data_IF_721202100491
#
_entry.id   IF_721202100491
#
_cell.length_a   1.000
_cell.length_b   1.000
_cell.length_c   1.000
_cell.angle_alpha   90.00
_cell.angle_beta   90.00
_cell.angle_gamma   90.00
#
_symmetry.space_group_name_H-M   'P 1'
#
loop_
_entity.id
_entity.type
_entity.pdbx_description
1 polymer ?
#
# COMPACT_ATOMS: atom_id res chain seq x y z
N UNK A 1 19.99 9.84 71.78
CA UNK A 1 19.06 8.31 72.12
C UNK A 1 18.26 7.99 70.62
N UNK A 2 18.56 6.93 70.34
CA UNK A 2 17.35 5.76 69.87
C UNK A 2 16.92 6.78 68.29
N UNK A 3 17.45 5.81 67.47
CA UNK A 3 16.84 4.86 66.40
C UNK A 3 15.18 4.21 66.85
N UNK A 4 14.66 4.46 65.61
CA UNK A 4 13.60 3.26 65.29
C UNK A 4 13.24 3.78 63.46
N UNK A 5 13.79 2.82 62.74
CA UNK A 5 13.40 2.12 62.02
C UNK A 5 12.10 2.22 61.06
N UNK A 6 11.55 2.20 59.82
CA UNK A 6 10.62 1.39 58.95
C UNK A 6 10.63 1.30 57.52
N UNK A 7 11.47 -0.02 57.19
CA UNK A 7 11.76 -0.22 55.74
C UNK A 7 10.41 -1.09 55.68
N UNK A 8 9.35 -0.52 54.94
CA UNK A 8 8.14 -1.31 54.48
C UNK A 8 7.76 -0.86 52.63
N UNK A 9 7.58 -1.64 52.06
CA UNK A 9 7.33 -1.51 50.55
C UNK A 9 7.76 -0.26 49.79
N UNK A 10 8.69 -0.92 49.37
CA UNK A 10 9.23 -1.40 47.42
C UNK A 10 7.91 -2.24 47.15
N UNK A 11 6.96 -1.59 46.44
CA UNK A 11 5.74 -2.44 46.00
C UNK A 11 5.37 -1.13 45.09
N UNK A 12 5.63 -0.45 44.47
CA UNK A 12 5.00 0.42 42.55
C UNK A 12 6.03 0.45 41.98
N UNK A 13 6.54 -0.38 41.27
CA UNK A 13 7.05 -0.18 39.61
C UNK A 13 5.87 0.33 38.94
N UNK A 14 6.06 2.04 39.14
CA UNK A 14 4.98 2.50 38.36
C UNK A 14 5.23 2.19 36.81
N UNK A 15 4.69 1.07 36.12
CA UNK A 15 4.13 0.59 35.10
C UNK A 15 2.95 1.38 34.46
N UNK A 16 2.34 2.59 35.37
CA UNK A 16 1.35 3.22 35.29
C UNK A 16 1.67 4.43 34.48
N UNK A 17 2.97 5.06 34.44
CA UNK A 17 3.17 6.02 33.53
C UNK A 17 4.21 5.81 32.49
N UNK A 18 4.34 4.81 32.10
CA UNK A 18 4.25 4.59 30.31
C UNK A 18 2.87 5.38 29.69
N UNK A 19 3.14 7.42 29.93
CA UNK A 19 2.42 7.72 29.33
C UNK A 19 2.56 7.08 27.40
N UNK A 20 1.76 6.66 27.14
CA UNK A 20 1.54 6.40 25.59
C UNK A 20 1.94 7.79 24.28
N UNK A 21 3.22 7.65 24.32
CA UNK A 21 3.91 8.92 23.70
C UNK A 21 4.12 8.27 22.81
N UNK A 22 4.39 7.08 22.06
CA UNK A 22 4.86 6.31 21.07
C UNK A 22 3.77 5.02 20.56
N UNK A 23 3.06 5.83 20.52
CA UNK A 23 2.04 3.96 20.31
C UNK A 23 2.19 3.58 18.62
N UNK A 24 3.20 4.53 18.08
CA UNK A 24 3.71 3.63 16.70
C UNK A 24 4.69 2.84 17.08
N UNK A 25 5.37 2.67 17.98
CA UNK A 25 6.93 1.69 18.09
C UNK A 25 5.64 0.34 18.81
N UNK A 26 4.63 0.66 18.95
CA UNK A 26 4.07 -1.31 19.21
C UNK A 26 4.29 -2.04 17.51
N UNK A 27 4.44 -1.30 16.63
CA UNK A 27 4.38 -2.29 15.38
C UNK A 27 5.58 -2.57 15.03
N UNK A 28 6.61 -1.80 15.68
CA UNK A 28 8.21 -2.38 14.86
C UNK A 28 8.50 -3.17 16.39
N UNK A 29 8.11 -3.58 17.92
CA UNK A 29 8.49 -3.64 18.87
C UNK A 29 7.98 -5.32 18.44
N UNK A 30 6.64 -5.31 18.09
CA UNK A 30 5.81 -6.24 17.55
C UNK A 30 6.56 -7.44 16.65
N UNK A 31 7.25 -6.42 15.53
CA UNK A 31 7.67 -7.35 14.06
C UNK A 31 9.36 -8.11 15.05
N UNK A 32 9.95 -7.26 15.73
CA UNK A 32 10.89 -7.98 16.38
C UNK A 32 10.56 -8.99 17.11
N UNK A 33 9.64 -8.94 18.29
CA UNK A 33 8.51 -9.95 18.79
C UNK A 33 8.80 -11.15 18.01
N UNK A 34 8.20 -10.87 17.09
CA UNK A 34 7.31 -12.59 16.00
C UNK A 34 8.30 -13.15 15.19
N UNK A 35 9.97 -11.96 14.99
CA UNK A 35 10.91 -12.44 14.48
C UNK A 35 11.84 -13.23 15.29
N UNK A 36 11.70 -13.39 16.82
CA UNK A 36 12.47 -13.71 17.94
C UNK A 36 11.44 -15.13 18.08
N UNK A 37 10.48 -15.20 18.14
CA UNK A 37 10.09 -16.57 18.22
C UNK A 37 9.83 -17.70 17.53
N UNK A 38 10.74 -18.87 17.40
CA UNK A 38 10.96 -20.09 16.19
C UNK A 38 9.32 -20.21 15.40
N UNK A 39 8.30 -20.32 16.09
CA UNK A 39 6.89 -20.54 15.82
C UNK A 39 6.69 -19.94 14.63
N UNK A 40 6.45 -18.61 14.43
CA UNK A 40 6.70 -17.61 14.04
C UNK A 40 7.30 -16.83 13.19
N UNK A 41 8.72 -16.99 13.45
CA UNK A 41 9.79 -16.35 12.67
C UNK A 41 9.73 -16.57 11.04
N UNK A 42 9.79 -17.79 10.76
CA UNK A 42 9.15 -18.05 8.73
C UNK A 42 8.62 -17.23 8.40
N UNK A 43 7.02 -17.07 8.66
CA UNK A 43 6.13 -16.52 8.23
C UNK A 43 6.08 -14.79 8.63
N UNK A 44 7.02 -14.26 9.72
CA UNK A 44 6.99 -13.30 10.00
C UNK A 44 8.12 -12.65 8.42
N UNK A 45 9.27 -13.32 8.66
CA UNK A 45 10.03 -13.30 8.08
C UNK A 45 9.85 -13.02 6.70
N UNK A 46 8.85 -13.49 6.17
CA UNK A 46 8.26 -13.73 4.83
C UNK A 46 7.39 -12.74 4.76
N UNK A 47 6.22 -12.34 5.81
CA UNK A 47 5.53 -11.25 5.38
C UNK A 47 6.44 -9.78 5.33
N UNK A 48 7.07 -9.68 6.44
CA UNK A 48 8.23 -8.32 6.39
C UNK A 48 8.73 -7.78 5.04
N UNK A 49 9.90 -9.22 4.49
CA UNK A 49 10.66 -9.06 3.69
C UNK A 49 9.62 -8.62 2.06
N UNK A 50 8.27 -9.48 1.74
CA UNK A 50 7.78 -8.96 0.81
C UNK A 50 7.01 -7.96 0.76
N UNK A 51 6.42 -7.86 2.19
CA UNK A 51 5.84 -5.76 2.20
C UNK A 51 6.85 -5.03 2.03
N UNK A 52 8.12 -5.22 2.19
CA UNK A 52 9.48 -4.53 2.11
C UNK A 52 9.77 -4.37 0.11
N UNK A 53 9.79 -5.54 -0.27
CA UNK A 53 10.66 -5.81 -1.82
C UNK A 53 9.42 -5.50 -2.51
N UNK A 54 8.13 -6.35 -2.33
CA UNK A 54 7.08 -6.03 -3.37
C UNK A 54 6.30 -4.57 -3.30
N UNK A 55 6.13 -4.00 -1.88
CA UNK A 55 5.35 -3.10 -1.92
C UNK A 55 6.14 -1.68 -1.42
N UNK A 56 6.77 -1.72 -0.14
CA UNK A 56 7.43 -0.58 0.19
C UNK A 56 8.56 0.19 -0.66
N UNK A 57 9.34 -0.49 -1.66
CA UNK A 57 10.01 0.01 -2.58
C UNK A 57 9.54 0.37 -3.69
N UNK A 58 8.70 0.14 -4.26
CA UNK A 58 7.85 0.60 -5.85
C UNK A 58 7.07 2.06 -4.80
N UNK A 59 6.30 1.81 -3.72
CA UNK A 59 5.45 2.92 -3.37
C UNK A 59 6.40 4.35 -3.18
N UNK A 60 8.17 4.00 -2.67
CA UNK A 60 8.61 4.88 -2.60
C UNK A 60 9.30 5.37 -3.45
N UNK A 61 9.55 4.46 -4.31
CA UNK A 61 9.97 5.54 -5.91
C UNK A 61 9.13 5.93 -6.66
N UNK A 62 7.42 5.45 -6.65
CA UNK A 62 6.62 6.10 -7.40
C UNK A 62 6.59 7.59 -6.80
N UNK A 63 6.12 7.64 -5.57
CA UNK A 63 6.32 8.82 -4.67
C UNK A 63 7.63 9.73 -4.63
N UNK A 64 8.49 8.74 -4.62
CA UNK A 64 9.49 10.14 -5.30
C UNK A 64 9.70 10.46 -6.60
N UNK A 65 9.01 9.88 -7.74
CA UNK A 65 9.16 9.97 -9.36
C UNK A 65 7.42 11.27 -9.28
N UNK A 66 6.84 11.18 -8.57
CA UNK A 66 5.79 11.86 -8.77
C UNK A 66 6.32 13.26 -7.97
N UNK A 67 6.59 13.39 -6.89
CA UNK A 67 7.00 14.68 -6.16
C UNK A 67 7.73 15.02 -6.68
N UNK A 68 8.96 14.40 -7.50
CA UNK A 68 9.83 14.96 -8.54
C UNK A 68 9.83 15.56 -9.68
N UNK A 69 8.38 14.95 -10.01
CA UNK A 69 7.71 15.66 -11.35
C UNK A 69 7.33 17.02 -11.21
N UNK A 70 6.47 16.69 -10.32
CA UNK A 70 5.83 17.94 -9.54
C UNK A 70 6.42 19.12 -9.10
N UNK A 71 7.22 19.31 -8.56
CA UNK A 71 8.40 20.09 -8.20
C UNK A 71 9.38 20.65 -9.39
N UNK A 72 9.48 19.91 -10.22
CA UNK A 72 9.66 20.14 -11.30
C UNK A 72 8.64 20.96 -12.89
N UNK A 73 7.62 20.89 -12.65
CA UNK A 73 6.18 21.53 -13.07
C UNK A 73 6.32 22.42 -12.20
N UNK A 74 6.53 23.86 -12.70
CA UNK A 74 5.37 25.13 -12.02
C UNK A 74 4.15 24.79 -12.46
N UNK A 75 3.21 25.35 -11.64
CA UNK A 75 1.70 25.45 -12.22
C UNK A 75 1.32 25.99 -13.01
N UNK A 76 2.32 26.17 -14.28
CA UNK A 76 1.84 26.82 -15.52
C UNK A 76 2.22 25.83 -16.61
N UNK A 77 1.97 24.70 -15.81
CA UNK A 77 2.26 23.56 -17.33
C UNK A 77 0.86 23.47 -17.83
N UNK A 78 0.64 23.26 -18.86
CA UNK A 78 -0.33 22.67 -19.36
C UNK A 78 -1.00 21.91 -19.33
N UNK A 79 -0.13 20.57 -19.05
CA UNK A 79 -0.58 19.35 -18.56
C UNK A 79 -1.28 19.14 -17.04
N UNK A 80 -0.62 19.90 -16.11
CA UNK A 80 -0.83 19.91 -14.81
C UNK A 80 -2.41 20.77 -14.94
N UNK A 81 -2.67 21.89 -15.93
CA UNK A 81 -4.03 22.54 -15.54
C UNK A 81 -4.69 21.53 -16.46
N UNK A 82 -4.65 20.58 -17.44
CA UNK A 82 -5.45 19.67 -18.23
C UNK A 82 -5.67 18.16 -17.68
N UNK A 83 -4.66 18.18 -16.62
CA UNK A 83 -5.29 16.88 -15.84
C UNK A 83 -6.08 17.42 -14.89
N UNK A 84 -6.05 18.35 -13.92
CA UNK A 84 -7.03 18.92 -13.21
C UNK A 84 -8.22 19.73 -13.82
N UNK A 85 -8.19 19.97 -14.63
CA UNK A 85 -9.13 20.33 -15.62
C UNK A 85 -10.22 19.91 -16.07
N UNK A 86 -9.83 18.49 -16.39
CA UNK A 86 -11.49 18.06 -16.79
C UNK A 86 -11.25 16.17 -16.06
N UNK A 87 -12.35 16.54 -15.60
CA UNK A 87 -12.82 14.65 -14.91
C UNK A 87 -12.71 13.48 -15.48
N UNK A 88 -12.77 13.83 -17.03
CA UNK A 88 -12.40 12.47 -17.74
C UNK A 88 -10.97 12.26 -18.07
N UNK A 89 -9.90 13.32 -18.14
CA UNK A 89 -8.47 13.03 -17.87
C UNK A 89 -7.90 12.56 -16.92
N UNK A 90 -8.77 12.98 -15.56
CA UNK A 90 -8.42 12.25 -14.63
C UNK A 90 -8.29 10.58 -14.29
N UNK A 91 -9.58 10.55 -15.19
CA UNK A 91 -10.07 9.08 -15.27
C UNK A 91 -8.62 8.01 -16.27
N UNK A 92 -8.35 8.67 -17.84
CA UNK A 92 -7.55 8.21 -18.15
C UNK A 92 -6.38 8.04 -17.82
N UNK A 93 -5.42 9.00 -17.18
CA UNK A 93 -4.19 9.57 -16.51
C UNK A 93 -4.02 8.21 -15.31
N UNK A 94 -4.97 8.38 -14.25
CA UNK A 94 -5.40 7.29 -13.04
C UNK A 94 -5.61 5.53 -13.53
N UNK A 95 -6.05 5.46 -14.78
CA UNK A 95 -6.17 4.12 -15.60
C UNK A 95 -4.75 3.87 -16.18
N UNK A 96 -3.84 5.05 -16.66
CA UNK A 96 -2.73 4.30 -17.06
C UNK A 96 -1.95 4.06 -16.03
N UNK A 97 -2.62 4.73 -15.15
CA UNK A 97 -1.12 4.67 -14.15
C UNK A 97 -1.69 3.58 -13.05
N UNK A 98 -2.47 3.10 -13.39
CA UNK A 98 -3.02 1.43 -12.86
C UNK A 98 -2.47 0.70 -13.87
N UNK A 99 -1.85 0.98 -14.72
CA UNK A 99 -1.26 -0.07 -15.99
C UNK A 99 -0.02 -0.50 -15.39
N UNK A 100 0.38 -0.15 -14.53
CA UNK A 100 2.42 0.39 -14.10
C UNK A 100 2.18 -1.14 -13.13
N UNK A 101 2.91 -2.20 -13.43
CA UNK A 101 3.13 -3.72 -12.45
C UNK A 101 3.32 -2.58 -10.57
N UNK A 102 3.04 -3.16 -10.13
CA UNK A 102 2.84 -3.08 -8.61
C UNK A 102 2.13 -1.92 -8.25
N UNK A 103 1.92 -1.82 -7.04
CA UNK A 103 0.43 -0.94 -6.51
C UNK A 103 1.05 0.50 -6.46
N UNK A 104 1.87 1.10 -6.65
CA UNK A 104 2.51 2.81 -7.00
C UNK A 104 1.53 3.27 -7.28
N UNK A 105 0.92 3.18 -8.68
CA UNK A 105 0.43 3.99 -9.26
C UNK A 105 -1.34 3.74 -8.89
N UNK A 106 -1.63 3.04 -7.93
CA UNK A 106 -3.48 2.75 -7.29
C UNK A 106 -2.96 4.19 -5.82
N UNK A 107 -1.66 4.25 -5.20
CA UNK A 107 -1.23 4.80 -4.17
C UNK A 107 -0.97 6.18 -4.24
N UNK A 108 -0.42 6.76 -5.55
CA UNK A 108 -0.57 7.95 -5.80
C UNK A 108 -2.11 9.02 -6.18
N UNK A 109 -2.92 8.05 -6.95
CA UNK A 109 -4.51 8.42 -7.11
C UNK A 109 -5.23 8.23 -6.12
N UNK A 110 -4.92 7.23 -5.30
CA UNK A 110 -5.69 7.35 -4.13
C UNK A 110 -5.20 8.20 -2.64
N UNK A 111 -4.03 8.25 -2.61
CA UNK A 111 -3.29 9.87 -1.65
C UNK A 111 -3.92 11.05 -2.67
N UNK A 112 -4.06 11.15 -3.64
CA UNK A 112 -4.64 12.31 -4.35
C UNK A 112 -6.09 12.64 -4.03
N UNK A 113 -6.83 11.64 -4.11
CA UNK A 113 -8.64 11.38 -3.62
C UNK A 113 -8.75 12.46 -2.19
N UNK A 114 -7.68 11.20 -1.17
CA UNK A 114 -7.92 11.88 0.20
C UNK A 114 -7.85 13.18 0.08
N UNK A 115 -6.75 13.48 -0.76
CA UNK A 115 -6.43 14.90 -0.07
C UNK A 115 -6.98 15.93 -1.21
N UNK A 116 -8.30 15.59 -1.99
CA UNK A 116 -9.13 16.39 -2.69
C UNK A 116 -8.71 16.79 -4.11
N UNK A 117 -7.84 16.10 -4.59
CA UNK A 117 -7.51 16.50 -5.96
C UNK A 117 -7.75 15.99 -7.19
N UNK A 118 -8.36 14.76 -6.94
CA UNK A 118 -9.24 14.19 -7.88
C UNK A 118 -10.23 13.15 -7.71
N UNK A 119 -11.57 13.24 -8.37
CA UNK A 119 -12.50 12.85 -8.30
C UNK A 119 -12.69 11.04 -7.82
N UNK A 120 -14.30 10.82 -7.46
CA UNK A 120 -14.06 9.30 -6.75
C UNK A 120 -13.93 8.31 -8.01
N UNK A 121 -14.58 9.15 -9.74
CA UNK A 121 -14.33 7.44 -10.68
C UNK A 121 -12.77 7.33 -10.85
N UNK A 122 -11.78 8.47 -10.69
CA UNK A 122 -10.41 8.32 -10.96
C UNK A 122 -10.12 6.95 -10.02
N UNK A 123 -10.31 6.72 -8.55
CA UNK A 123 -10.48 5.69 -8.03
C UNK A 123 -11.01 4.31 -8.28
N UNK A 124 -12.00 4.60 -8.78
CA UNK A 124 -12.16 3.07 -9.71
C UNK A 124 -11.76 2.92 -10.59
N UNK A 125 -11.24 3.55 -11.73
CA UNK A 125 -10.16 3.47 -12.63
C UNK A 125 -9.44 2.95 -12.30
N UNK A 126 -8.48 3.31 -11.45
CA UNK A 126 -7.30 2.86 -11.24
C UNK A 126 -6.87 1.90 -10.84
N UNK A 127 -8.16 1.17 -9.68
CA UNK A 127 -8.32 0.39 -8.86
C UNK A 127 -8.15 -0.74 -9.71
N UNK A 128 -9.49 -0.55 -11.10
CA UNK A 128 -9.71 -1.41 -11.93
C UNK A 128 -8.54 -1.63 -13.25
N UNK A 129 -8.09 -1.04 -13.18
CA UNK A 129 -6.99 -1.15 -14.18
C UNK A 129 -5.66 -1.44 -13.68
N UNK A 130 -5.82 -2.04 -12.51
CA UNK A 130 -4.62 -2.19 -11.68
C UNK A 130 -4.39 -3.90 -11.44
N UNK A 131 -2.96 -4.49 -11.90
CA UNK A 131 -3.13 -5.76 -11.92
C UNK A 131 -2.20 -6.14 -10.86
N UNK A 132 -1.58 -5.40 -10.30
CA UNK A 132 -0.51 -5.24 -8.77
C UNK A 132 0.91 -6.28 -9.11
N UNK A 133 1.42 -6.96 -8.27
CA UNK A 133 2.44 -7.53 -8.64
C UNK A 133 2.42 -9.29 -9.73
N UNK A 134 1.38 -9.51 -10.13
CA UNK A 134 0.90 -10.47 -10.97
C UNK A 134 1.34 -10.05 -12.19
N UNK A 135 1.11 -8.49 -12.41
CA UNK A 135 1.87 -8.20 -14.02
C UNK A 135 3.20 -8.42 -14.11
N UNK A 136 3.86 -8.77 -13.06
CA UNK A 136 5.39 -8.79 -13.54
C UNK A 136 5.62 -10.02 -13.99
N UNK A 137 4.96 -10.54 -12.99
CA UNK A 137 4.98 -12.44 -12.88
C UNK A 137 4.09 -12.97 -15.05
N UNK A 138 3.37 -12.44 -15.01
CA UNK A 138 3.13 -12.58 -16.66
C UNK A 138 3.28 -12.10 -17.26
N UNK A 139 3.76 -10.78 -17.36
CA UNK A 139 5.11 -10.08 -18.43
C UNK A 139 6.33 -11.03 -18.30
N UNK A 140 6.78 -11.54 -17.60
CA UNK A 140 7.95 -12.07 -17.41
C UNK A 140 7.57 -14.07 -17.98
N UNK A 141 6.07 -14.34 -17.86
CA UNK A 141 6.30 -16.08 -18.23
C UNK A 141 5.01 -15.90 -19.31
N UNK A 142 4.51 -14.87 -19.66
CA UNK A 142 3.70 -14.68 -20.91
C UNK A 142 3.05 -13.57 -21.21
N UNK A 143 4.23 -12.86 -21.52
CA UNK A 143 4.41 -11.62 -22.69
C UNK A 143 3.38 -10.88 -23.49
N UNK A 144 2.82 -11.87 -24.22
CA UNK A 144 1.42 -11.76 -25.01
C UNK A 144 0.30 -11.41 -24.28
N UNK A 145 0.23 -12.28 -23.50
CA UNK A 145 -1.29 -12.37 -22.46
C UNK A 145 -0.88 -11.28 -21.59
N UNK A 146 0.29 -10.66 -21.38
CA UNK A 146 0.25 -9.72 -19.96
C UNK A 146 0.33 -8.17 -20.40
N UNK A 147 0.50 -8.35 -21.64
CA UNK A 147 0.55 -7.04 -22.54
C UNK A 147 -1.36 -6.80 -22.44
N UNK A 148 -1.82 -7.64 -23.10
CA UNK A 148 -3.44 -7.86 -23.56
C UNK A 148 -4.22 -7.82 -22.68
N UNK A 149 -3.79 -8.49 -21.19
CA UNK A 149 -4.84 -8.27 -19.52
C UNK A 149 -4.80 -6.58 -19.28
N UNK A 150 -2.67 -6.36 -19.25
CA UNK A 150 -2.70 -4.79 -19.13
C UNK A 150 -3.73 -3.85 -19.84
N UNK A 151 -3.82 -3.83 -20.85
CA UNK A 151 -4.79 -3.01 -21.86
C UNK A 151 -6.06 -2.90 -21.53
N UNK A 152 -6.38 -4.44 -21.59
CA UNK A 152 -7.76 -4.51 -21.56
C UNK A 152 -7.93 -3.90 -20.19
N UNK A 153 -7.82 -3.72 -18.88
CA UNK A 153 -7.73 -3.20 -17.75
C UNK A 153 -7.72 -2.18 -17.51
N UNK A 154 -7.01 -1.38 -18.53
CA UNK A 154 -7.01 -0.18 -18.71
C UNK A 154 -7.79 0.75 -19.35
N UNK A 155 -8.81 -0.40 -20.33
CA UNK A 155 -9.92 -0.23 -21.23
C UNK A 155 -11.00 0.21 -19.96
N UNK A 156 -11.54 -1.32 -19.65
CA UNK A 156 -12.18 -1.21 -18.34
C UNK A 156 -11.81 -0.14 -17.43
N UNK A 157 -11.00 0.06 -16.86
CA UNK A 157 -10.71 1.21 -15.64
C UNK A 157 -11.31 2.49 -16.20
N UNK A 158 -11.38 2.62 -17.41
CA UNK A 158 -11.71 4.24 -18.31
C UNK A 158 -13.00 4.33 -18.36
N UNK A 159 -13.51 3.22 -18.81
CA UNK A 159 -14.99 2.75 -18.84
C UNK A 159 -15.61 2.96 -17.60
N UNK A 160 -15.26 2.33 -16.79
CA UNK A 160 -15.72 2.41 -14.90
C UNK A 160 -15.42 3.40 -14.57
N UNK A 161 -14.28 4.14 -14.65
CA UNK A 161 -14.22 5.25 -14.19
C UNK A 161 -14.79 6.75 -14.59
N UNK A 162 -15.32 6.71 -15.67
CA UNK A 162 -16.19 7.21 -17.15
C UNK A 162 -17.87 6.98 -16.29
N UNK A 163 -17.88 5.87 -16.03
CA UNK A 163 -19.80 5.29 -15.84
C UNK A 163 -19.58 5.84 -14.29
N UNK A 164 -18.79 5.98 -13.17
CA UNK A 164 -19.23 6.79 -11.76
C UNK A 164 -19.04 8.18 -12.20
N UNK A 165 -18.30 8.95 -13.21
CA UNK A 165 -18.16 10.09 -12.84
C UNK A 165 -19.54 10.65 -13.88
N UNK A 166 -20.08 9.91 -14.47
CA UNK A 166 -21.64 10.16 -14.91
C UNK A 166 -22.19 10.38 -13.60
N UNK A 167 -22.62 9.24 -13.35
CA UNK A 167 -23.43 8.84 -11.83
C UNK A 167 -23.03 9.56 -10.58
N UNK A 168 -21.83 10.01 -9.82
CA UNK A 168 -21.37 10.84 -9.13
C UNK A 168 -20.75 11.96 -8.86
N UNK A 169 -20.87 12.56 -8.58
CA UNK A 169 -19.98 14.61 -7.85
C UNK A 169 -18.47 13.61 -7.84
N UNK A 170 -17.23 14.59 -7.85
CA UNK A 170 -15.76 14.03 -7.63
C UNK A 170 -15.91 13.62 -6.01
N UNK A 171 -16.50 14.62 -5.01
CA UNK A 171 -16.56 14.69 -3.72
C UNK A 171 -16.96 13.19 -3.25
N UNK A 172 -18.12 12.37 -3.70
CA UNK A 172 -18.79 11.35 -3.75
C UNK A 172 -17.83 10.54 -2.73
N UNK A 173 -18.20 9.99 -1.80
CA UNK A 173 -17.37 9.08 -0.47
C UNK A 173 -15.96 9.97 0.55
N UNK A 174 -15.70 10.73 -0.54
CA UNK A 174 -14.98 11.30 0.28
C UNK A 174 -14.77 11.84 1.53
N UNK A 175 -13.71 11.14 2.53
CA UNK A 175 -13.77 11.72 4.05
C UNK A 175 -13.86 13.31 4.57
N UNK A 176 -14.94 13.33 5.17
CA UNK A 176 -14.77 15.15 5.53
C UNK A 176 -14.20 15.36 6.60
N UNK A 177 -13.05 16.47 6.00
CA UNK A 177 -12.53 17.26 7.24
C UNK A 177 -13.35 17.16 8.31
N UNK A 178 -13.80 16.15 9.37
CA UNK A 178 -14.00 16.41 10.50
C UNK A 178 -13.47 17.49 11.49
N UNK A 179 -13.30 18.57 11.80
CA UNK A 179 -13.14 19.59 12.39
C UNK A 179 -11.49 19.60 12.48
N UNK A 180 -10.55 19.96 11.59
CA UNK A 180 -9.41 20.49 11.71
C UNK A 180 -8.86 21.97 11.97
N UNK A 181 -10.07 23.07 11.53
CA UNK A 181 -10.13 24.44 11.94
C UNK A 181 -9.79 24.50 13.25
N UNK A 182 -10.96 23.89 14.74
CA UNK A 182 -11.32 23.95 15.98
C UNK A 182 -9.79 24.02 16.99
N UNK A 183 -8.96 22.92 16.46
CA UNK A 183 -8.03 22.39 16.94
C UNK A 183 -6.71 23.33 16.59
N UNK A 184 -6.52 23.78 15.63
CA UNK A 184 -5.40 24.48 15.56
C UNK A 184 -5.26 25.94 16.48
N UNK A 185 -6.30 26.23 16.24
CA UNK A 185 -6.72 27.46 16.73
C UNK A 185 -6.22 27.50 18.51
N UNK A 186 -6.75 26.33 19.10
CA UNK A 186 -6.21 26.59 20.28
C UNK A 186 -5.11 26.12 20.98
N UNK A 187 -4.46 25.26 19.89
CA UNK A 187 -3.16 24.85 20.01
C UNK A 187 -1.92 25.99 20.17
N UNK A 188 -2.30 26.66 19.04
CA UNK A 188 -1.43 28.27 19.07
C UNK A 188 -0.94 28.91 20.25
N UNK A 189 -2.21 29.17 20.84
CA UNK A 189 -1.96 29.62 22.31
C UNK A 189 -1.40 29.19 23.54
N UNK A 190 -1.36 27.54 23.51
CA UNK A 190 -0.54 26.69 24.24
C UNK A 190 1.12 25.98 23.75
N UNK A 191 1.11 26.15 22.87
CA UNK A 191 2.19 25.54 21.97
C UNK A 191 3.41 26.68 22.14
N UNK A 192 3.73 27.65 22.81
CA UNK A 192 4.56 28.79 23.05
C UNK A 192 5.18 28.30 23.61
N UNK A 193 5.13 27.24 24.95
CA UNK A 193 6.10 26.98 26.36
C UNK A 193 6.36 25.07 26.43
N UNK A 194 6.48 24.25 25.32
CA UNK A 194 7.83 23.16 24.87
C UNK A 194 8.10 22.87 23.75
N UNK A 195 9.11 24.47 23.33
CA UNK A 195 9.62 24.10 22.34
C UNK A 195 11.40 24.43 22.73
N UNK A 196 12.05 23.24 22.24
CA UNK A 196 13.26 22.73 22.36
C UNK A 196 13.91 21.42 21.71
N UNK A 197 13.15 20.82 23.00
CA UNK A 197 14.29 19.15 22.73
C UNK A 197 13.20 18.44 21.56
N UNK A 198 11.79 18.55 21.53
CA UNK A 198 10.89 17.35 21.07
C UNK A 198 11.19 17.49 19.54
N UNK A 199 10.96 18.78 19.31
CA UNK A 199 10.90 19.58 17.73
C UNK A 199 12.61 19.41 17.23
N UNK A 200 13.74 19.14 17.88
CA UNK A 200 14.82 18.81 17.55
C UNK A 200 15.12 17.41 17.21
N UNK A 201 14.54 16.40 17.99
CA UNK A 201 14.47 14.89 17.92
C UNK A 201 13.25 14.85 16.48
N UNK A 202 12.49 15.25 16.73
CA UNK A 202 11.62 15.14 15.09
C UNK A 202 11.94 15.61 13.88
N UNK A 203 12.66 16.56 14.02
CA UNK A 203 13.58 17.00 12.78
C UNK A 203 14.85 15.89 12.47
N UNK A 204 15.61 15.69 13.22
CA UNK A 204 16.35 14.42 12.85
C UNK A 204 15.63 13.41 12.56
N UNK A 205 14.62 12.67 12.94
CA UNK A 205 13.93 12.09 12.50
C UNK A 205 13.58 12.12 10.75
N UNK A 206 13.06 12.65 10.86
CA UNK A 206 12.75 13.22 9.39
C UNK A 206 14.03 12.93 8.25
N UNK A 207 14.87 13.92 8.87
CA UNK A 207 16.20 13.74 7.82
C UNK A 207 16.94 12.24 7.94
N UNK A 208 16.30 11.42 9.05
CA UNK A 208 17.27 10.34 8.93
C UNK A 208 16.03 9.56 8.24
N UNK A 209 14.97 9.62 8.14
CA UNK A 209 14.00 9.19 6.69
C UNK A 209 14.20 9.24 5.44
N UNK A 210 14.74 10.53 5.31
CA UNK A 210 15.20 10.63 3.83
C UNK A 210 16.44 10.32 3.62
N UNK A 211 17.24 9.98 4.90
CA UNK A 211 18.70 9.59 4.15
C UNK A 211 18.90 8.13 4.31
N UNK A 212 17.68 7.42 4.60
CA UNK A 212 17.10 5.76 4.54
C UNK A 212 17.08 5.39 3.14
N UNK A 213 16.15 6.64 2.81
CA UNK A 213 15.27 6.40 1.35
C UNK A 213 16.70 6.90 0.15
N UNK A 214 17.34 7.57 0.37
CA UNK A 214 18.25 8.09 -0.36
C UNK A 214 19.25 7.09 -0.83
N UNK A 215 19.83 6.25 0.55
CA UNK A 215 20.72 5.08 0.82
C UNK A 215 20.39 3.87 -0.04
N UNK A 216 19.05 3.61 0.29
CA UNK A 216 18.36 1.97 -0.22
C UNK A 216 17.00 2.38 -1.08
N UNK A 217 17.34 3.48 -1.64
CA UNK A 217 15.61 3.07 -2.71
C UNK A 217 16.46 2.32 -4.27
N UNK A 218 17.28 3.44 -4.87
CA UNK A 218 18.10 2.53 -5.89
C UNK A 218 18.43 0.75 -5.72
N UNK A 219 19.36 0.81 -4.69
CA UNK A 219 19.57 -0.63 -4.59
C UNK A 219 18.18 -1.66 -4.28
N UNK A 220 17.91 -0.92 -3.45
CA UNK A 220 16.18 -1.81 -3.27
C UNK A 220 15.63 -1.70 -4.54
N UNK A 221 15.49 -0.93 -5.87
CA UNK A 221 14.40 -1.00 -6.29
C UNK A 221 15.39 -1.96 -7.43
N UNK A 222 15.89 -2.23 -7.64
CA UNK A 222 17.08 -3.30 -8.63
C UNK A 222 16.92 -4.22 -7.94
N UNK A 223 16.61 -4.92 -6.88
CA UNK A 223 16.79 -6.26 -6.23
C UNK A 223 15.15 -6.54 -6.10
N UNK A 224 14.16 -5.46 -6.37
CA UNK A 224 12.59 -5.62 -6.09
C UNK A 224 12.05 -6.07 -7.57
N UNK A 225 12.69 -5.06 -8.48
CA UNK A 225 12.89 -5.32 -10.32
C UNK A 225 13.23 -7.04 -10.50
N UNK A 226 14.13 -7.46 -9.87
CA UNK A 226 15.12 -8.64 -10.27
C UNK A 226 13.95 -9.76 -9.83
N UNK A 227 13.57 -9.73 -8.13
CA UNK A 227 12.49 -10.49 -7.46
C UNK A 227 11.41 -10.49 -8.16
N UNK A 228 10.93 -9.36 -8.70
CA UNK A 228 9.26 -9.68 -9.69
C UNK A 228 9.61 -10.23 -10.93
N UNK A 229 11.29 -10.14 -11.44
CA UNK A 229 10.66 -10.96 -12.83
C UNK A 229 11.70 -12.58 -12.27
N UNK A 230 11.15 -13.12 -10.99
CA UNK A 230 11.44 -14.24 -10.80
C UNK A 230 12.91 -14.54 -11.00
N UNK A 231 13.98 -13.89 -11.03
CA UNK A 231 15.39 -13.97 -10.72
C UNK A 231 15.35 -14.27 -9.47
N UNK A 232 16.31 -15.92 -9.36
CA UNK A 232 17.14 -16.10 -8.27
C UNK A 232 18.33 -15.08 -8.00
N UNK A 233 18.03 -14.64 -7.46
CA UNK A 233 19.46 -13.04 -6.93
C UNK A 233 20.10 -14.22 -6.11
N UNK A 234 19.74 -15.04 -4.98
CA UNK A 234 20.86 -15.52 -4.38
C UNK A 234 21.65 -16.24 -4.59
N UNK A 235 21.28 -17.31 -5.67
CA UNK A 235 22.22 -18.08 -6.63
C UNK A 235 22.60 -17.11 -7.73
N UNK A 236 22.44 -16.07 -8.40
CA UNK A 236 22.89 -15.34 -9.28
C UNK A 236 24.39 -14.75 -7.78
N UNK A 237 24.30 -14.02 -6.84
CA UNK A 237 24.93 -13.43 -5.94
C UNK A 237 25.66 -14.76 -5.17
N UNK A 238 25.53 -15.60 -4.95
CA UNK A 238 26.76 -16.88 -4.37
C UNK A 238 26.09 -16.51 -2.69
N UNK A 239 24.95 -15.66 -2.60
CA UNK A 239 24.13 -15.48 -1.11
C UNK A 239 23.78 -17.08 -0.15
N UNK A 240 24.35 -17.08 0.94
CA UNK A 240 22.95 -17.94 1.76
C UNK A 240 22.18 -17.95 0.96
N UNK A 241 20.88 -19.25 1.69
CA UNK A 241 19.72 -19.02 1.66
C UNK A 241 18.96 -18.36 2.34
N UNK A 242 18.17 -17.70 2.29
CA UNK A 242 17.13 -16.71 2.95
C UNK A 242 17.77 -15.31 3.10
N UNK A 243 19.16 -15.09 2.75
CA UNK A 243 19.76 -13.71 3.19
C UNK A 243 18.88 -12.45 2.02
N UNK A 244 18.01 -12.57 1.10
CA UNK A 244 17.53 -11.67 0.58
C UNK A 244 15.94 -11.44 1.55
N UNK A 245 15.60 -12.18 1.84
CA UNK A 245 14.39 -12.25 2.86
C UNK A 245 14.78 -11.26 4.26
N UNK A 246 16.14 -11.97 4.77
CA UNK A 246 16.57 -11.21 6.34
C UNK A 246 16.53 -9.81 5.78
N UNK A 247 17.56 -9.05 4.25
CA UNK A 247 17.78 -8.01 4.22
C UNK A 247 16.35 -7.34 4.21
N UNK A 248 15.48 -7.89 3.65
CA UNK A 248 13.94 -6.91 3.06
C UNK A 248 13.60 -6.80 4.90
N UNK A 249 13.11 -8.04 5.67
CA UNK A 249 12.82 -7.94 6.98
C UNK A 249 13.51 -6.90 7.98
N UNK A 250 14.86 -6.47 8.44
CA UNK A 250 15.94 -5.74 8.39
C UNK A 250 15.50 -3.98 7.60
N UNK A 251 15.12 -3.89 6.92
CA UNK A 251 14.95 -2.53 6.03
C UNK A 251 13.69 -2.38 6.46
N UNK A 252 12.30 -3.47 6.76
CA UNK A 252 11.33 -3.31 6.90
C UNK A 252 11.33 -2.69 8.50
N UNK A 253 11.88 -3.20 9.28
CA UNK A 253 11.95 -3.37 10.68
C UNK A 253 12.80 -2.08 10.91
N UNK A 254 13.34 -1.74 10.65
CA UNK A 254 14.40 -0.19 9.86
C UNK A 254 13.54 1.05 9.92
N UNK A 255 13.00 0.56 8.48
CA UNK A 255 11.63 2.07 8.32
C UNK A 255 10.94 2.53 9.34
N UNK A 256 9.93 0.89 9.74
CA UNK A 256 9.01 1.00 10.92
C UNK A 256 9.69 1.56 12.22
N UNK A 257 11.04 1.43 12.51
CA UNK A 257 11.34 2.54 14.09
C UNK A 257 11.55 3.69 13.70
N UNK A 258 12.15 4.04 12.50
CA UNK A 258 12.22 5.25 11.89
C UNK A 258 11.05 6.17 11.62
N UNK A 259 9.53 5.46 11.46
CA UNK A 259 8.85 5.96 11.53
C UNK A 259 8.17 6.34 12.98
N UNK A 260 8.11 5.39 13.83
CA UNK A 260 7.93 5.10 15.30
C UNK A 260 8.37 6.30 16.03
N UNK A 261 9.61 6.98 15.64
CA UNK A 261 9.92 7.91 16.79
C UNK A 261 10.06 9.18 15.45
N UNK A 262 9.30 9.51 14.85
CA UNK A 262 9.01 10.37 14.00
C UNK A 262 7.69 11.02 15.24
N UNK A 263 7.48 12.15 15.13
CA UNK A 263 6.17 12.31 16.00
C UNK A 263 5.62 13.89 15.13
N UNK A 264 4.43 13.20 14.70
CA UNK A 264 3.53 14.07 13.58
C UNK A 264 1.88 13.35 13.88
N UNK A 265 1.32 14.81 13.40
CA UNK A 265 0.23 15.10 13.64
C UNK A 265 -1.17 13.62 13.55
N UNK A 266 -2.34 13.92 14.24
CA UNK A 266 -2.76 12.38 14.79
C UNK A 266 -3.97 12.66 13.42
N UNK A 267 -4.10 12.98 12.83
CA UNK A 267 -5.02 12.81 11.39
C UNK A 267 -4.20 12.70 10.17
N UNK A 268 -4.88 11.49 9.54
CA UNK A 268 -3.73 11.07 7.43
C UNK A 268 -4.33 11.99 6.68
N UNK A 269 -5.00 13.03 7.03
CA UNK A 269 -6.14 13.77 6.08
C UNK A 269 -4.48 15.15 5.89
N UNK A 270 -4.03 15.06 7.36
CA UNK A 270 -2.99 16.22 7.78
C UNK A 270 -1.59 15.47 7.16
N UNK A 271 -1.44 14.47 7.39
CA UNK A 271 0.04 13.06 6.45
C UNK A 271 -0.14 13.38 5.01
N UNK A 272 -1.15 13.26 4.41
CA UNK A 272 -1.30 13.02 2.87
C UNK A 272 -1.60 14.58 2.17
N UNK A 273 -1.96 15.59 3.26
CA UNK A 273 -2.35 16.49 2.52
C UNK A 273 -1.07 17.50 2.68
N UNK A 274 -0.46 17.93 1.54
CA UNK A 274 0.66 18.25 1.09
C UNK A 274 1.02 19.85 1.40
N UNK A 275 -0.10 20.47 1.14
CA UNK A 275 0.01 21.95 2.28
C UNK A 275 -0.29 21.56 4.01
N UNK A 276 0.07 21.21 4.36
CA UNK A 276 0.41 20.58 5.53
C UNK A 276 1.62 19.81 6.10
N UNK A 277 2.34 19.75 5.48
CA UNK A 277 3.84 19.40 5.09
C UNK A 277 4.95 20.83 5.22
N UNK A 278 5.85 20.86 6.17
CA UNK A 278 7.06 21.44 6.12
C UNK A 278 6.97 22.07 4.67
N UNK A 279 6.81 23.50 3.81
CA UNK A 279 7.12 23.53 2.86
C UNK A 279 8.49 23.98 2.06
N UNK A 280 9.83 23.56 3.01
CA UNK A 280 10.93 23.43 2.66
C UNK A 280 11.20 21.66 2.67
N UNK A 281 10.11 20.43 2.87
CA UNK A 281 11.11 18.95 2.97
C UNK A 281 11.01 19.22 1.07
N UNK A 282 11.84 17.81 1.10
CA UNK A 282 12.60 17.86 -0.36
C UNK A 282 11.52 16.75 -0.88
N UNK A 283 11.86 16.17 -1.70
CA UNK A 283 10.89 15.28 -2.42
C UNK A 283 10.99 14.10 -2.08
N UNK A 284 12.24 13.79 -1.85
CA UNK A 284 12.62 12.01 -1.33
C UNK A 284 11.85 12.04 0.15
N UNK A 285 12.16 13.43 1.11
CA UNK A 285 11.30 13.34 2.76
C UNK A 285 10.28 13.09 2.77
N UNK A 286 8.97 13.62 2.05
CA UNK A 286 7.92 13.85 1.79
C UNK A 286 7.74 12.39 1.45
N UNK A 287 7.93 11.76 0.23
CA UNK A 287 7.74 10.38 -0.14
C UNK A 287 8.30 9.45 0.93
N UNK A 288 9.50 9.41 1.63
CA UNK A 288 9.66 8.83 3.06
C UNK A 288 8.41 8.92 3.90
N UNK A 289 7.87 10.09 4.21
CA UNK A 289 6.95 9.87 4.75
C UNK A 289 5.59 9.22 4.53
N UNK A 290 5.20 9.48 3.63
CA UNK A 290 3.80 9.27 3.01
C UNK A 290 4.13 7.44 2.71
N UNK A 291 5.37 7.11 2.37
CA UNK A 291 5.82 5.26 1.75
C UNK A 291 5.75 4.99 4.05
N UNK A 292 6.26 5.21 4.67
CA UNK A 292 6.27 4.90 5.79
C UNK A 292 4.70 4.52 6.46
N UNK A 293 3.81 5.33 6.31
CA UNK A 293 2.81 5.56 6.58
C UNK A 293 1.73 4.37 5.91
N UNK A 294 1.80 3.94 4.20
CA UNK A 294 1.30 3.13 4.10
C UNK A 294 1.81 1.74 4.48
N UNK A 295 3.23 1.78 3.96
CA UNK A 295 3.82 0.74 4.58
C UNK A 295 3.74 0.07 5.59
N UNK A 296 3.00 0.82 7.01
CA UNK A 296 2.73 0.35 8.79
C UNK A 296 1.28 -0.95 7.86
N UNK A 297 0.78 0.03 7.21
CA UNK A 297 -0.62 -0.90 6.94
C UNK A 297 -0.66 -1.79 6.57
N UNK A 298 0.27 -2.03 5.16
CA UNK A 298 0.87 -3.15 4.23
C UNK A 298 1.44 -4.03 4.87
N UNK A 299 2.61 -3.83 5.98
CA UNK A 299 2.95 -4.79 7.02
C UNK A 299 2.01 -5.21 7.87
N UNK A 300 0.98 -4.59 8.71
CA UNK A 300 0.31 -5.26 9.78
C UNK A 300 -0.22 -5.85 8.80
N UNK A 301 -1.40 -5.88 7.19
CA UNK A 301 -2.25 -6.88 7.03
C UNK A 301 -1.18 -8.43 6.48
N UNK A 302 -0.09 -8.01 5.67
CA UNK A 302 0.18 -8.85 5.82
C UNK A 302 0.95 -9.74 6.67
N UNK A 303 1.23 -9.19 7.57
CA UNK A 303 1.37 -10.25 9.17
C UNK A 303 0.23 -10.37 9.29
N UNK A 304 -0.78 -9.94 10.08
CA UNK A 304 -2.27 -10.09 9.95
C UNK A 304 -2.37 -12.20 8.95
N UNK A 305 -2.13 -11.86 7.49
CA UNK A 305 -2.40 -12.82 6.79
C UNK A 305 -1.80 -14.18 6.87
N UNK A 306 -0.78 -13.64 6.98
CA UNK A 306 0.55 -14.90 7.04
C UNK A 306 0.25 -15.56 8.06
N UNK A 307 -0.30 -15.18 9.10
CA UNK A 307 -0.59 -15.56 10.35
C UNK A 307 -1.81 -16.45 10.92
N UNK A 308 -2.48 -15.88 10.29
CA UNK A 308 -3.70 -16.13 9.97
C UNK A 308 -3.35 -17.57 9.09
N UNK A 309 -2.97 -17.36 8.08
CA UNK A 309 -2.46 -18.79 6.91
C UNK A 309 -2.34 -20.20 8.00
N UNK A 310 -0.86 -19.71 8.55
CA UNK A 310 -0.10 -20.41 9.50
C UNK A 310 -1.33 -21.19 10.79
N UNK A 311 -2.46 -20.74 11.38
CA UNK A 311 -3.64 -21.28 12.00
C UNK A 311 -4.41 -22.00 11.43
N UNK A 312 -4.46 -21.71 9.97
CA UNK A 312 -6.16 -22.22 9.11
C UNK A 312 -5.57 -23.51 8.76
N UNK A 313 -3.91 -23.75 7.82
CA UNK A 313 -3.90 -25.06 7.33
C UNK A 313 -4.66 -24.88 6.21
N UNK A 314 -5.18 -23.88 5.55
CA UNK A 314 -6.68 -23.97 4.62
C UNK A 314 -5.52 -24.27 2.92
N UNK A 315 -5.55 -25.12 2.34
CA UNK A 315 -5.43 -25.61 0.86
C UNK A 315 -6.19 -24.95 0.01
N UNK A 316 -6.27 -23.86 -0.17
CA UNK A 316 -6.78 -23.44 -1.49
C UNK A 316 -6.96 -24.13 -2.89
N UNK A 317 -5.82 -24.56 -3.16
CA UNK A 317 -5.27 -25.15 -4.66
C UNK A 317 -6.86 -25.85 -4.41
N UNK A 318 -7.22 -27.16 -3.55
CA UNK A 318 -7.79 -27.84 -4.07
C UNK A 318 -9.22 -27.40 -3.87
N UNK A 319 -9.59 -25.98 -3.53
CA UNK A 319 -10.55 -25.34 -3.37
C UNK A 319 -10.87 -24.73 -4.87
N UNK A 320 -10.11 -24.71 -5.62
CA UNK A 320 -10.57 -24.32 -6.76
C UNK A 320 -10.57 -25.19 -8.10
N UNK A 321 -10.19 -25.90 -7.80
CA UNK A 321 -10.40 -26.81 -9.07
C UNK A 321 -11.51 -27.73 -9.18
N UNK A 322 -12.37 -27.78 -10.25
CA UNK A 322 -13.93 -27.79 -10.32
C UNK A 322 -14.83 -26.85 -10.59
N UNK A 323 -14.78 -26.03 -10.41
CA UNK A 323 -16.29 -24.80 -10.92
C UNK A 323 -16.35 -25.18 -11.89
N UNK A 324 -16.17 -25.22 -13.06
CA UNK A 324 -16.71 -25.27 -14.12
C UNK A 324 -17.27 -23.62 -14.57
N UNK A 325 -18.10 -23.38 -14.96
CA UNK A 325 -18.96 -21.89 -15.03
C UNK A 325 -18.74 -21.43 -14.26
N UNK A 326 -18.92 -21.61 -13.16
CA UNK A 326 -18.34 -20.76 -11.55
C UNK A 326 -16.94 -19.78 -11.43
N UNK A 327 -16.27 -20.49 -12.40
CA UNK A 327 -14.42 -19.93 -12.38
C UNK A 327 -14.28 -18.45 -12.30
N UNK A 328 -15.38 -17.80 -13.23
CA UNK A 328 -14.97 -16.17 -13.34
C UNK A 328 -15.51 -15.49 -12.19
N UNK A 329 -16.71 -16.07 -11.32
CA UNK A 329 -17.01 -15.60 -10.24
C UNK A 329 -16.30 -16.15 -8.69
N UNK A 330 -15.71 -17.29 -9.49
CA UNK A 330 -14.34 -17.18 -7.58
C UNK A 330 -13.21 -16.62 -8.36
N UNK A 331 -12.95 -16.25 -9.78
CA UNK A 331 -11.71 -15.38 -9.90
C UNK A 331 -12.35 -13.53 -9.27
N UNK A 332 -13.85 -13.39 -9.59
CA UNK A 332 -13.78 -12.08 -8.76
C UNK A 332 -13.91 -12.29 -7.32
N UNK A 333 -14.20 -13.28 -6.36
CA UNK A 333 -14.65 -13.07 -5.30
C UNK A 333 -13.12 -13.43 -4.82
N UNK A 334 -12.07 -13.62 -5.30
CA UNK A 334 -10.77 -13.96 -4.85
C UNK A 334 -10.23 -12.39 -5.42
N UNK A 335 -10.30 -12.10 -6.28
CA UNK A 335 -10.29 -10.40 -6.39
C UNK A 335 -10.15 -9.47 -5.09
N UNK A 336 -11.95 -9.40 -5.04
CA UNK A 336 -12.01 -8.44 -3.60
C UNK A 336 -11.15 -8.58 -2.76
N UNK A 337 -10.58 -9.68 -2.17
CA UNK A 337 -9.76 -10.14 -1.20
C UNK A 337 -8.63 -8.88 -1.62
N UNK A 338 -8.54 -7.91 -0.92
CA UNK A 338 -7.68 -7.46 -0.52
C UNK A 338 -6.03 -7.73 -0.29
N UNK A 339 -4.92 -7.48 -0.98
CA UNK A 339 -3.36 -7.74 -0.93
C UNK A 339 -3.49 -8.46 -2.14
N UNK A 340 -1.86 -8.80 -2.88
CA UNK A 340 -1.25 -8.91 -3.88
C UNK A 340 -1.32 -10.98 -4.04
N UNK A 341 -1.60 -11.72 -2.81
CA UNK A 341 -1.45 -12.78 -2.41
C UNK A 341 -2.43 -13.50 -3.46
N UNK A 342 -3.86 -13.52 -3.09
CA UNK A 342 -4.55 -14.31 -3.75
C UNK A 342 -4.82 -13.76 -5.35
N UNK A 343 -4.32 -12.80 -5.61
CA UNK A 343 -3.87 -12.20 -7.67
C UNK A 343 -2.88 -13.28 -7.97
N UNK A 344 -1.63 -13.74 -6.88
CA UNK A 344 -0.54 -14.25 -7.48
C UNK A 344 -1.15 -15.54 -7.43
N UNK A 345 -1.83 -15.83 -6.59
CA UNK A 345 -2.38 -17.56 -6.37
C UNK A 345 -3.20 -17.81 -7.91
N UNK A 346 -4.29 -17.11 -8.20
CA UNK A 346 -4.66 -17.12 -9.15
C UNK A 346 -3.62 -16.92 -10.68
N UNK A 347 -2.73 -16.20 -11.02
CA UNK A 347 -2.41 -16.03 -11.68
C UNK A 347 -1.42 -17.31 -11.86
N UNK A 348 -0.55 -17.92 -10.89
CA UNK A 348 0.06 -19.03 -10.53
C UNK A 348 -0.74 -20.45 -11.36
N UNK A 349 -1.93 -20.62 -11.04
CA UNK A 349 -2.87 -21.01 -11.35
C UNK A 349 -3.14 -21.25 -12.92
N UNK A 350 -3.56 -20.01 -13.24
CA UNK A 350 -3.63 -19.80 -14.36
C UNK A 350 -2.34 -19.87 -15.50
N UNK A 351 -1.17 -19.84 -15.20
CA UNK A 351 0.50 -20.24 -15.70
C UNK A 351 0.31 -22.21 -15.56
N UNK A 352 -0.30 -22.45 -14.63
CA UNK A 352 -0.26 -23.82 -14.48
C UNK A 352 -1.19 -24.84 -15.33
N UNK A 353 -1.95 -24.00 -15.69
CA UNK A 353 -3.18 -24.60 -16.57
C UNK A 353 -4.27 -24.80 -15.82
N UNK A 354 -4.33 -24.65 -14.62
CA UNK A 354 -4.90 -25.34 -13.93
C UNK A 354 -6.14 -24.15 -13.29
N UNK A 355 -6.29 -22.84 -13.95
CA UNK A 355 -7.14 -21.63 -13.86
C UNK A 355 -7.33 -21.21 -15.40
N UNK A 356 -8.83 -21.07 -16.08
CA UNK A 356 -8.90 -20.70 -17.29
C UNK A 356 -9.12 -19.60 -17.26
N UNK A 357 -8.38 -18.25 -18.46
CA UNK A 357 -8.32 -17.27 -18.70
C UNK A 357 -9.68 -16.46 -18.19
N UNK A 358 -10.76 -16.73 -18.08
CA UNK A 358 -11.59 -15.83 -17.89
C UNK A 358 -11.69 -15.42 -16.11
N UNK A 359 -11.28 -16.44 -15.94
CA UNK A 359 -10.84 -16.55 -14.47
C UNK A 359 -10.09 -14.98 -13.82
N UNK A 360 -9.18 -15.60 -14.76
CA UNK A 360 -7.54 -14.64 -14.60
C UNK A 360 -8.27 -13.47 -14.90
N UNK A 361 -8.95 -13.34 -16.00
CA UNK A 361 -9.35 -11.47 -16.55
C UNK A 361 -9.98 -10.97 -15.02
N UNK A 362 -11.46 -11.85 -14.83
CA UNK A 362 -11.91 -11.79 -13.78
C UNK A 362 -11.30 -11.70 -12.11
N UNK A 363 -10.35 -12.00 -12.13
CA UNK A 363 -9.42 -11.75 -10.97
C UNK A 363 -8.78 -10.63 -11.10
N UNK A 364 -8.21 -9.81 -11.91
CA UNK A 364 -6.83 -9.27 -12.05
C UNK A 364 -7.93 -7.52 -12.56
N UNK A 365 -9.23 -7.56 -12.98
CA UNK A 365 -9.78 -6.40 -13.22
C UNK A 365 -10.94 -5.62 -11.82
N UNK A 366 -10.80 -7.15 -10.91
CA UNK A 366 -11.78 -6.90 -9.51
C UNK A 366 -10.80 -6.36 -8.30
N UNK A 367 -9.17 -6.87 -8.45
CA UNK A 367 -8.29 -7.13 -7.87
C UNK A 367 -7.71 -5.25 -7.72
N UNK A 368 -8.12 -4.85 -6.24
CA UNK A 368 -7.32 -3.35 -5.95
C UNK A 368 -6.08 -3.36 -5.59
N UNK A 369 -5.65 -4.84 -5.44
CA UNK A 369 -4.20 -4.51 -4.48
C UNK A 369 -3.88 -3.82 -3.16
N UNK A 370 -2.60 -4.07 -3.25
CA UNK A 370 -2.24 -3.64 -1.90
C UNK A 370 -2.66 -2.15 -1.71
N UNK A 371 -2.42 -1.05 -2.66
CA UNK A 371 -3.42 0.24 -2.48
C UNK A 371 -4.79 0.15 -1.60
N UNK A 372 -5.58 -1.23 -1.20
CA UNK A 372 -6.67 -0.87 -1.14
C UNK A 372 -6.77 -1.18 0.56
N UNK A 373 -5.27 -1.32 0.86
CA UNK A 373 -5.15 -1.31 2.83
C UNK A 373 -5.31 0.00 3.49
N UNK A 374 -4.38 1.30 2.42
CA UNK A 374 -4.23 2.09 3.19
C UNK A 374 -5.63 3.38 3.46
N UNK A 375 -6.64 3.25 2.03
CA UNK A 375 -7.66 3.43 2.04
C UNK A 375 -8.73 2.63 2.57
N UNK A 376 -9.03 1.88 2.92
CA UNK A 376 -9.68 0.74 4.17
C UNK A 376 -9.52 2.01 5.27
N UNK A 377 -8.20 2.13 5.66
CA UNK A 377 -7.92 2.53 7.17
C UNK A 377 -9.04 4.42 7.41
N UNK A 378 -9.30 4.88 6.10
CA UNK A 378 -9.02 6.09 6.21
C UNK A 378 -10.32 6.60 5.41
N UNK A 379 -10.32 5.79 4.13
CA UNK A 379 -12.25 5.74 3.48
C UNK A 379 -12.98 4.78 3.64
N UNK A 380 -13.32 3.98 4.59
CA UNK A 380 -13.41 2.39 4.14
C UNK A 380 -14.91 2.50 3.10
N UNK A 381 -15.26 3.52 3.47
CA UNK A 381 -16.96 3.35 2.37
C UNK A 381 -16.74 3.42 1.00
N UNK A 382 -15.43 4.71 0.50
CA UNK A 382 -14.88 4.67 -0.96
C UNK A 382 -14.46 3.14 -0.89
N UNK A 383 -13.26 2.90 0.21
CA UNK A 383 -13.19 1.41 -0.18
C UNK A 383 -13.84 0.38 -1.15
N UNK A 384 -14.72 0.23 0.36
CA UNK A 384 -15.82 -0.95 -0.13
C UNK A 384 -16.76 -0.32 -1.49
N UNK A 385 -16.86 0.56 -1.82
CA UNK A 385 -18.00 1.01 -2.67
C UNK A 385 -17.01 0.84 -4.02
N UNK A 386 -15.77 1.26 -4.14
CA UNK A 386 -15.11 1.58 -5.48
C UNK A 386 -14.46 -0.15 -5.70
N UNK A 387 -14.13 -1.08 -4.55
CA UNK A 387 -14.34 -2.48 -4.90
C UNK A 387 -15.54 -2.93 -5.65
N UNK A 388 -16.82 -3.01 -5.11
CA UNK A 388 -17.91 -3.05 -5.88
C UNK A 388 -18.25 -2.41 -7.22
N UNK A 389 -17.82 -1.39 -7.43
CA UNK A 389 -17.84 -0.93 -8.52
C UNK A 389 -16.42 -1.51 -9.61
N UNK A 390 -15.90 -1.92 -9.27
CA UNK A 390 -14.70 -3.65 -9.97
C UNK A 390 -15.13 -4.12 -10.22
N UNK A 391 -16.27 -4.92 -9.40
CA UNK A 391 -16.85 -6.30 -9.27
C UNK A 391 -17.76 -6.43 -10.28
N UNK A 392 -18.22 -5.19 -10.49
CA UNK A 392 -19.14 -5.46 -11.56
C UNK A 392 -18.68 -5.85 -13.51
N UNK A 393 -17.81 -4.77 -13.44
CA UNK A 393 -17.03 -4.57 -14.85
C UNK A 393 -16.32 -6.19 -15.11
N UNK A 394 -15.90 -6.61 -13.73
CA UNK A 394 -14.62 -7.76 -13.88
C UNK A 394 -15.70 -8.85 -14.29
N UNK A 395 -17.17 -9.43 -13.65
CA UNK A 395 -18.05 -10.38 -13.62
C UNK A 395 -18.23 -10.38 -15.35
N UNK A 396 -18.59 -8.76 -15.83
CA UNK A 396 -18.89 -8.78 -17.12
C UNK A 396 -17.92 -9.41 -18.49
N UNK A 397 -16.80 -8.52 -17.76
CA UNK A 397 -15.67 -9.24 -19.14
C UNK A 397 -15.53 -10.58 -18.49
N UNK A 398 -14.88 -11.03 -17.50
CA UNK A 398 -14.81 -12.82 -17.26
C UNK A 398 -15.70 -13.56 -17.58
N UNK A 399 -17.07 -13.29 -17.26
CA UNK A 399 -18.00 -14.55 -18.30
C UNK A 399 -18.44 -14.11 -19.36
N UNK A 400 -17.72 -12.59 -20.12
CA UNK A 400 -17.58 -12.34 -21.55
C UNK A 400 -16.51 -13.32 -22.28
N UNK A 401 -15.63 -13.43 -21.45
CA UNK A 401 -14.62 -13.98 -22.06
C UNK A 401 -15.20 -15.77 -22.17
N UNK A 402 -15.38 -15.90 -21.08
CA UNK A 402 -15.90 -17.52 -21.09
C UNK A 402 -16.52 -18.13 -21.99
N UNK A 403 -17.76 -17.24 -22.32
CA UNK A 403 -19.00 -17.58 -23.18
C UNK A 403 -18.40 -17.45 -24.65
N UNK A 404 -17.07 -16.68 -24.91
CA UNK A 404 -16.88 -16.41 -26.36
C UNK A 404 -15.61 -17.63 -26.72
N UNK A 405 -15.35 -18.11 -25.46
CA UNK A 405 -14.00 -18.51 -25.81
C UNK A 405 -13.55 -20.27 -25.25
N UNK A 406 -14.23 -20.25 -23.90
CA UNK A 406 -14.01 -21.40 -23.19
C UNK A 406 -15.29 -22.57 -22.92
N UNK A 407 -16.45 -21.86 -23.62
CA UNK A 407 -17.46 -22.43 -23.31
C UNK A 407 -17.86 -24.29 -24.93
#
# INVERSE_FOLDING_TARGET
MSHVKSISTLNSFELANLSLSYKRLILPVSMIALLCVDTTRQSTLNALSDAYWAVSCYVAFTLVVYHSIKNRMSQDNHFFTHYHGSRSNQVIVASLLGALPGCGGAIVITSQFIAGKVGFGSVVAVLTATMGDAAFLLLASEPDTGVALIACGVVVGCLSGWLVNHFHHDDFLRPKAKNLTQRVQTCCQNAAVRKGKAETLNNKAINGQGLFWKATLIPSMLISIALSFQLDIEQLANLPSQSIHWFGAVLSVTMMLLWGVSHEVKSYQGIVSEDIKQPKASPIQQAAQDTHFVSAWVISTFLAFELLMLVSSLDLKLWLSDWGAYMPMMGVLLGLLPGCGPQLLITSLYLSGSVPMSAQIANAISNDGDALFPIIALAPKAALIASLYSAVPAMITGYGYYLLFEL
#
